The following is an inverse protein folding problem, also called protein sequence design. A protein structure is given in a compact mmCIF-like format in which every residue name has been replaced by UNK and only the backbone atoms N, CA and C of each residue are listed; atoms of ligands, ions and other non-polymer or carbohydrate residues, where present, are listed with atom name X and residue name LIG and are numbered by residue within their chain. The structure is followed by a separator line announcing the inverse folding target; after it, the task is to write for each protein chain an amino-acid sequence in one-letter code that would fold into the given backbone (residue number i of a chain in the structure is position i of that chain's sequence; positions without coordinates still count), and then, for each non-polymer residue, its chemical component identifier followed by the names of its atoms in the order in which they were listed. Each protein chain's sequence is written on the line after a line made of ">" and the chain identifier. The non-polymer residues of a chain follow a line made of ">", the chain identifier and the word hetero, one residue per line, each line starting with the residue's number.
data_IF_007587759017
#
_entry.id   IF_007587759017
#
_cell.length_a   1.000
_cell.length_b   1.000
_cell.length_c   1.000
_cell.angle_alpha   90.00
_cell.angle_beta   90.00
_cell.angle_gamma   90.00
#
_symmetry.space_group_name_H-M   'P 1'
#
loop_
_entity.id
_entity.type
_entity.pdbx_description
1 polymer ?
#
# COMPACT_ATOMS: atom_id res chain seq x y z
N UNK A 1 14.71 -51.74 -80.60
CA UNK A 1 15.09 -52.87 -80.87
C UNK A 1 14.57 -52.97 -82.11
N UNK A 2 15.32 -53.09 -83.47
CA UNK A 2 14.59 -52.98 -85.00
C UNK A 2 15.01 -54.93 -84.60
N UNK A 3 13.80 -55.62 -85.36
CA UNK A 3 13.50 -56.69 -85.42
C UNK A 3 12.77 -56.81 -87.03
N UNK A 4 13.77 -58.14 -87.31
CA UNK A 4 13.68 -58.60 -88.75
C UNK A 4 12.77 -59.41 -89.13
N UNK A 5 11.47 -59.64 -89.82
CA UNK A 5 10.66 -61.07 -89.79
C UNK A 5 10.91 -61.47 -91.52
N UNK A 6 11.48 -62.84 -91.38
CA UNK A 6 11.72 -63.52 -93.36
C UNK A 6 10.49 -64.23 -93.69
N UNK A 7 9.92 -63.90 -94.28
CA UNK A 7 8.79 -65.29 -95.23
C UNK A 7 9.40 -65.52 -96.55
N UNK A 8 9.74 -66.44 -96.80
CA UNK A 8 9.38 -67.08 -97.84
C UNK A 8 8.01 -67.83 -98.26
N UNK A 9 7.83 -67.73 -99.71
CA UNK A 9 6.55 -68.30 -100.30
C UNK A 9 7.06 -68.54 -102.13
N UNK A 10 6.71 -69.75 -101.87
CA UNK A 10 6.80 -69.87 -103.87
C UNK A 10 5.65 -70.17 -104.57
N UNK A 11 6.17 -69.12 -105.72
CA UNK A 11 4.72 -68.90 -106.48
C UNK A 11 4.87 -69.66 -108.16
N UNK A 12 3.75 -69.32 -108.39
CA UNK A 12 3.54 -70.02 -109.88
C UNK A 12 3.82 -68.90 -110.65
N UNK A 13 5.11 -68.60 -111.66
CA UNK A 13 5.24 -67.72 -112.84
C UNK A 13 4.69 -68.48 -114.11
N UNK A 14 3.74 -67.75 -114.97
CA UNK A 14 3.23 -68.16 -116.29
C UNK A 14 4.12 -67.25 -117.09
N UNK A 15 4.81 -67.92 -117.84
CA UNK A 15 5.36 -67.64 -119.44
C UNK A 15 4.49 -68.04 -120.50
N UNK A 16 4.75 -67.00 -121.43
CA UNK A 16 4.04 -67.59 -123.32
C UNK A 16 4.97 -66.92 -123.74
N UNK A 17 5.17 -67.52 -125.41
CA UNK A 17 5.98 -66.73 -125.90
C UNK A 17 5.59 -67.45 -127.34
N UNK A 18 6.04 -66.84 -128.50
CA UNK A 18 5.89 -67.40 -129.78
C UNK A 18 7.28 -67.16 -130.71
N UNK A 19 7.18 -68.50 -131.46
CA UNK A 19 8.20 -68.74 -132.36
C UNK A 19 8.16 -69.16 -133.43
N UNK A 20 8.62 -68.16 -134.90
CA UNK A 20 7.84 -68.78 -136.36
C UNK A 20 9.20 -69.64 -136.60
N UNK A 21 8.53 -70.70 -137.04
CA UNK A 21 9.95 -71.97 -137.74
C UNK A 21 9.15 -72.26 -139.09
N UNK A 22 10.25 -72.20 -140.17
CA UNK A 22 9.82 -72.12 -141.52
C UNK A 22 10.02 -73.93 -142.13
N UNK A 23 9.22 -74.57 -142.65
CA UNK A 23 9.19 -75.72 -142.98
C UNK A 23 9.25 -76.09 -144.41
N UNK A 24 10.11 -76.68 -144.75
CA UNK A 24 10.59 -76.92 -146.18
C UNK A 24 9.62 -77.44 -147.60
N UNK A 25 10.05 -76.86 -148.63
CA UNK A 25 9.57 -76.70 -149.59
C UNK A 25 8.13 -75.63 -149.93
N UNK A 26 8.23 -74.37 -149.39
CA UNK A 26 8.53 -73.15 -150.13
C UNK A 26 7.41 -72.12 -150.33
N UNK A 27 6.46 -72.13 -149.61
CA UNK A 27 5.92 -70.61 -149.23
C UNK A 27 4.56 -70.47 -148.01
N UNK A 28 5.46 -71.64 -147.19
CA UNK A 28 4.47 -71.24 -145.78
C UNK A 28 5.12 -71.04 -144.40
N UNK A 29 4.99 -70.01 -143.90
CA UNK A 29 5.96 -69.71 -142.38
C UNK A 29 4.43 -70.33 -141.06
N UNK A 30 4.89 -71.18 -140.56
CA UNK A 30 3.71 -71.43 -139.07
C UNK A 30 4.70 -71.07 -138.09
N UNK A 31 3.77 -69.99 -137.42
CA UNK A 31 4.18 -69.77 -135.65
C UNK A 31 3.40 -70.54 -134.83
N UNK A 32 4.38 -70.68 -133.72
CA UNK A 32 4.44 -71.79 -132.44
C UNK A 32 4.59 -71.30 -131.62
N UNK A 33 3.20 -71.15 -131.05
CA UNK A 33 3.63 -70.44 -129.52
C UNK A 33 3.43 -71.75 -128.36
N UNK A 34 4.49 -71.11 -127.15
CA UNK A 34 4.92 -71.98 -126.39
C UNK A 34 4.16 -71.06 -125.16
N UNK A 35 3.98 -71.91 -123.97
CA UNK A 35 3.46 -71.73 -122.62
C UNK A 35 4.03 -72.44 -121.34
N UNK A 36 4.50 -72.17 -120.42
CA UNK A 36 4.87 -72.64 -119.65
C UNK A 36 4.56 -72.22 -117.60
N UNK A 37 4.83 -72.62 -116.51
CA UNK A 37 4.75 -72.80 -115.26
C UNK A 37 6.40 -72.64 -115.15
N UNK A 38 6.73 -71.44 -114.52
CA UNK A 38 7.99 -71.89 -113.73
C UNK A 38 7.76 -71.41 -112.28
N UNK A 39 7.68 -72.02 -111.40
CA UNK A 39 7.57 -71.86 -109.63
C UNK A 39 9.23 -70.90 -109.41
N UNK A 40 8.42 -69.65 -108.92
CA UNK A 40 9.96 -68.97 -108.56
C UNK A 40 9.73 -68.45 -106.57
N UNK A 41 10.31 -68.86 -106.26
CA UNK A 41 10.53 -68.75 -104.13
C UNK A 41 10.86 -67.16 -104.81
N UNK A 42 9.90 -65.80 -103.93
CA UNK A 42 9.93 -65.00 -103.64
C UNK A 42 10.31 -64.80 -101.68
N UNK A 43 11.21 -64.16 -101.60
CA UNK A 43 11.60 -64.09 -100.20
C UNK A 43 11.24 -62.31 -99.80
N UNK A 44 10.42 -62.19 -98.79
CA UNK A 44 9.80 -60.61 -98.36
C UNK A 44 10.57 -60.48 -97.19
N UNK A 45 11.37 -59.69 -96.97
CA UNK A 45 12.36 -59.69 -95.98
C UNK A 45 11.31 -58.26 -95.42
N UNK A 46 10.70 -57.81 -94.22
CA UNK A 46 10.44 -57.02 -93.35
C UNK A 46 11.06 -56.30 -92.23
N UNK A 47 11.75 -55.53 -92.78
CA UNK A 47 12.80 -54.81 -91.37
C UNK A 47 12.07 -53.28 -90.98
N UNK A 48 11.58 -53.65 -89.87
CA UNK A 48 10.95 -52.68 -89.34
C UNK A 48 11.56 -51.61 -88.65
N UNK A 49 12.13 -50.56 -88.50
CA UNK A 49 13.10 -49.26 -88.15
C UNK A 49 12.35 -48.64 -86.83
N UNK A 50 12.62 -49.05 -85.57
CA UNK A 50 12.21 -48.48 -84.28
C UNK A 50 13.38 -47.95 -84.09
N UNK A 51 14.25 -46.67 -84.75
CA UNK A 51 15.23 -46.19 -83.91
C UNK A 51 14.72 -44.53 -83.96
N UNK A 52 13.99 -44.61 -84.86
CA UNK A 52 13.51 -43.13 -84.88
C UNK A 52 11.79 -43.11 -83.70
N UNK A 53 11.70 -43.72 -83.31
CA UNK A 53 10.71 -44.39 -82.11
C UNK A 53 11.48 -44.58 -81.07
N UNK A 54 12.60 -45.16 -81.03
CA UNK A 54 13.18 -45.40 -79.73
C UNK A 54 14.05 -43.56 -79.94
N UNK A 55 14.58 -43.13 -80.47
CA UNK A 55 14.77 -41.60 -80.51
C UNK A 55 13.68 -40.58 -79.44
N UNK A 56 12.35 -40.64 -79.99
CA UNK A 56 11.44 -40.01 -79.94
C UNK A 56 11.02 -40.17 -77.88
N UNK A 57 11.03 -41.83 -77.77
CA UNK A 57 11.09 -42.01 -76.24
C UNK A 57 11.76 -41.65 -75.54
N UNK A 58 13.23 -41.69 -75.93
CA UNK A 58 14.52 -40.99 -75.12
C UNK A 58 14.41 -39.46 -75.19
N UNK A 59 14.05 -38.57 -75.88
CA UNK A 59 13.80 -37.71 -76.00
C UNK A 59 12.65 -36.54 -75.09
N UNK A 60 11.13 -37.53 -74.91
CA UNK A 60 10.77 -37.47 -74.22
C UNK A 60 10.67 -37.92 -72.89
N UNK A 61 11.39 -38.83 -72.40
CA UNK A 61 12.18 -38.97 -70.89
C UNK A 61 12.94 -37.57 -70.67
N UNK A 62 13.84 -37.53 -71.31
CA UNK A 62 15.14 -36.10 -71.12
C UNK A 62 13.96 -34.93 -70.98
N UNK A 63 12.54 -34.66 -71.17
CA UNK A 63 12.21 -33.63 -71.69
C UNK A 63 11.33 -33.67 -70.01
N UNK A 64 11.22 -34.71 -69.51
CA UNK A 64 9.94 -35.19 -68.61
C UNK A 64 10.92 -35.02 -67.40
N UNK A 65 12.15 -35.81 -67.53
CA UNK A 65 12.82 -35.51 -66.57
C UNK A 65 13.87 -33.88 -66.36
N UNK A 66 13.76 -33.39 -67.14
CA UNK A 66 14.20 -31.97 -67.54
C UNK A 66 12.72 -31.14 -66.39
N UNK A 67 11.55 -30.97 -66.87
CA UNK A 67 10.19 -30.45 -66.39
C UNK A 67 10.24 -31.34 -64.71
N UNK A 68 10.69 -32.04 -64.69
CA UNK A 68 10.56 -33.09 -62.86
C UNK A 68 11.86 -31.89 -62.01
N UNK A 69 12.58 -31.78 -63.04
CA UNK A 69 13.89 -30.93 -61.98
C UNK A 69 13.43 -29.31 -61.95
N UNK A 70 12.80 -28.81 -62.54
CA UNK A 70 12.41 -27.94 -63.03
C UNK A 70 11.08 -27.23 -61.87
N UNK A 71 10.42 -28.54 -61.93
CA UNK A 71 9.09 -28.19 -60.96
C UNK A 71 9.93 -28.14 -59.70
N UNK A 72 11.12 -29.43 -59.07
CA UNK A 72 12.10 -29.34 -57.85
C UNK A 72 12.06 -27.81 -57.50
N UNK A 73 12.88 -27.74 -58.56
CA UNK A 73 13.57 -26.40 -58.29
C UNK A 73 12.99 -24.97 -57.86
N UNK A 74 11.32 -25.01 -58.56
CA UNK A 74 10.55 -23.86 -58.35
C UNK A 74 9.50 -24.23 -56.79
N UNK A 75 9.42 -25.54 -56.93
CA UNK A 75 9.34 -26.05 -55.77
C UNK A 75 9.69 -25.42 -54.20
N UNK A 76 11.28 -26.10 -54.59
CA UNK A 76 12.54 -25.33 -53.43
C UNK A 76 12.31 -23.89 -53.50
N UNK A 77 12.61 -23.28 -54.73
CA UNK A 77 12.23 -21.70 -54.28
C UNK A 77 10.89 -21.24 -53.65
N UNK A 78 10.10 -21.98 -54.11
CA UNK A 78 8.78 -21.44 -53.43
C UNK A 78 8.60 -21.50 -51.49
N UNK A 79 9.15 -22.88 -51.10
CA UNK A 79 9.27 -23.00 -50.11
C UNK A 79 10.53 -22.54 -49.17
N UNK A 80 11.54 -21.97 -49.76
CA UNK A 80 12.26 -20.96 -49.57
C UNK A 80 11.85 -19.64 -49.43
N UNK A 81 10.92 -19.20 -50.46
CA UNK A 81 10.12 -18.27 -50.20
C UNK A 81 9.19 -17.64 -49.41
N UNK A 82 8.40 -18.90 -49.07
CA UNK A 82 7.59 -18.88 -47.52
C UNK A 82 8.04 -19.00 -46.40
N UNK A 83 9.59 -19.48 -46.44
CA UNK A 83 10.35 -19.30 -44.93
C UNK A 83 10.84 -18.54 -44.56
N UNK A 84 11.26 -17.59 -45.73
CA UNK A 84 11.80 -16.46 -45.45
C UNK A 84 10.63 -15.31 -45.31
N UNK A 85 9.92 -15.18 -45.93
CA UNK A 85 8.37 -14.40 -45.73
C UNK A 85 7.67 -14.83 -44.54
N UNK A 86 7.87 -15.81 -43.97
CA UNK A 86 7.40 -16.40 -42.66
C UNK A 86 8.33 -15.59 -41.50
N UNK A 87 9.56 -16.20 -41.55
CA UNK A 87 11.03 -15.12 -40.26
C UNK A 87 10.27 -13.67 -40.56
N UNK A 88 10.69 -13.11 -41.68
CA UNK A 88 10.00 -11.52 -41.76
C UNK A 88 8.95 -10.92 -40.96
N UNK A 89 7.48 -12.13 -41.60
CA UNK A 89 6.08 -11.58 -40.99
C UNK A 89 6.35 -11.52 -38.88
N UNK A 90 6.96 -13.06 -38.85
CA UNK A 90 7.69 -13.43 -37.37
C UNK A 90 7.97 -12.30 -37.08
N UNK A 91 9.29 -11.86 -36.89
CA UNK A 91 9.86 -11.07 -36.64
C UNK A 91 9.55 -9.25 -36.20
N UNK A 92 8.47 -8.91 -37.77
CA UNK A 92 8.24 -7.64 -37.79
C UNK A 92 6.64 -7.78 -37.08
N UNK A 93 6.14 -8.84 -36.69
CA UNK A 93 5.00 -8.77 -35.73
C UNK A 93 5.64 -9.18 -33.99
N UNK A 94 6.93 -9.75 -33.35
CA UNK A 94 7.61 -9.76 -32.33
C UNK A 94 7.99 -8.17 -32.35
N UNK A 95 8.43 -7.43 -33.17
CA UNK A 95 9.06 -6.00 -33.31
C UNK A 95 7.97 -4.77 -32.80
N UNK A 96 6.69 -5.19 -33.73
CA UNK A 96 5.32 -4.40 -33.14
C UNK A 96 5.32 -4.60 -32.21
N UNK A 97 4.38 -5.94 -31.71
CA UNK A 97 4.09 -5.76 -30.47
C UNK A 97 5.04 -5.21 -29.09
N UNK A 98 6.32 -5.53 -29.14
CA UNK A 98 7.46 -4.95 -28.58
C UNK A 98 7.77 -3.45 -28.39
N UNK A 99 7.36 -2.98 -29.62
CA UNK A 99 7.30 -1.69 -30.00
C UNK A 99 5.93 -0.94 -29.27
N UNK A 100 4.96 -1.60 -29.60
CA UNK A 100 3.69 -1.20 -28.79
C UNK A 100 4.04 -1.21 -27.13
N UNK A 101 4.31 -2.33 -26.70
CA UNK A 101 4.40 -2.45 -25.26
C UNK A 101 5.19 -1.50 -24.39
N UNK A 102 6.70 -1.17 -25.09
CA UNK A 102 7.05 -0.26 -24.31
C UNK A 102 6.98 1.31 -24.74
N UNK A 103 6.04 1.50 -25.70
CA UNK A 103 5.04 3.07 -25.81
C UNK A 103 4.29 3.17 -24.69
N UNK A 104 3.44 2.03 -24.64
CA UNK A 104 2.43 1.88 -23.56
C UNK A 104 2.57 2.29 -22.44
N UNK A 105 4.27 1.24 -21.90
CA UNK A 105 5.17 1.75 -20.77
C UNK A 105 5.23 2.88 -20.64
N UNK A 106 6.03 3.48 -21.79
CA UNK A 106 6.68 4.60 -21.38
C UNK A 106 5.41 6.04 -21.09
N UNK A 107 4.01 5.51 -21.94
CA UNK A 107 3.23 6.79 -21.60
C UNK A 107 2.47 6.38 -20.06
N UNK A 108 2.40 5.01 -19.53
CA UNK A 108 2.22 4.81 -18.50
C UNK A 108 2.87 5.61 -17.37
N UNK A 109 4.51 5.48 -17.76
CA UNK A 109 5.57 6.23 -16.97
C UNK A 109 5.60 8.00 -16.84
N UNK A 110 5.14 8.34 -18.28
CA UNK A 110 4.84 9.77 -18.80
C UNK A 110 3.93 9.79 -17.58
N UNK A 111 2.75 9.50 -17.58
CA UNK A 111 1.50 10.19 -16.88
C UNK A 111 1.63 9.72 -15.47
N UNK A 112 1.65 8.99 -14.72
CA UNK A 112 2.26 8.67 -13.51
C UNK A 112 3.61 10.15 -13.21
N UNK A 113 4.43 10.35 -13.59
CA UNK A 113 5.68 11.10 -13.52
C UNK A 113 4.77 12.46 -13.70
N UNK A 114 3.50 12.83 -14.16
CA UNK A 114 3.04 14.27 -14.68
C UNK A 114 2.16 14.73 -13.35
N UNK A 115 1.02 13.35 -12.68
CA UNK A 115 0.96 13.51 -11.75
C UNK A 115 2.03 13.62 -10.50
N UNK A 116 2.48 12.72 -10.42
CA UNK A 116 3.94 12.83 -9.27
C UNK A 116 4.35 14.50 -9.05
N UNK A 117 4.64 14.92 -10.31
CA UNK A 117 5.01 16.73 -10.37
C UNK A 117 3.98 17.54 -10.10
N UNK A 118 2.40 17.35 -10.30
CA UNK A 118 1.41 18.03 -9.77
C UNK A 118 1.42 17.59 -8.20
N UNK A 119 1.29 16.84 -7.83
CA UNK A 119 1.11 16.79 -6.54
C UNK A 119 2.03 17.04 -5.87
N UNK A 120 4.06 17.38 -6.27
CA UNK A 120 4.66 17.78 -5.50
C UNK A 120 4.19 19.28 -5.43
N UNK A 121 4.03 20.03 -6.91
CA UNK A 121 3.65 21.17 -6.82
C UNK A 121 2.31 21.98 -5.58
N UNK A 122 1.19 21.05 -5.63
CA UNK A 122 0.73 20.93 -4.52
C UNK A 122 1.03 20.69 -3.25
N UNK A 123 2.26 20.23 -3.09
CA UNK A 123 2.31 19.65 -1.32
C UNK A 123 3.81 21.42 -1.13
N UNK A 124 4.34 21.60 -2.00
CA UNK A 124 4.85 23.02 -2.39
C UNK A 124 4.59 24.05 -2.21
N UNK A 125 2.89 24.23 -2.46
CA UNK A 125 2.10 25.38 -2.55
C UNK A 125 1.63 25.56 -0.98
N UNK A 126 0.93 23.99 -0.62
CA UNK A 126 0.62 23.76 0.72
C UNK A 126 1.56 24.46 2.07
N UNK A 127 3.08 24.11 2.04
CA UNK A 127 4.36 23.69 2.37
C UNK A 127 4.64 25.76 2.78
N UNK A 128 4.32 26.26 1.61
CA UNK A 128 4.05 27.76 1.40
C UNK A 128 3.30 28.69 2.37
N UNK A 129 2.48 27.97 1.97
CA UNK A 129 0.86 28.77 2.99
C UNK A 129 0.98 28.24 4.29
N UNK A 130 1.53 27.38 4.91
CA UNK A 130 1.62 26.83 6.10
C UNK A 130 2.75 28.02 6.79
N UNK A 131 4.17 28.23 5.75
CA UNK A 131 4.76 29.31 6.55
C UNK A 131 4.43 30.44 6.09
N UNK A 132 3.96 30.84 5.34
CA UNK A 132 2.74 32.27 5.58
C UNK A 132 2.12 32.09 6.80
N UNK A 133 1.22 31.32 6.60
CA UNK A 133 0.54 31.15 7.96
C UNK A 133 0.99 31.26 9.58
N UNK A 134 2.26 30.86 9.81
CA UNK A 134 3.12 30.82 10.71
C UNK A 134 3.73 31.90 10.86
N UNK A 135 4.29 32.88 10.15
CA UNK A 135 4.84 34.05 9.96
C UNK A 135 3.13 35.08 10.72
N UNK A 136 2.12 34.82 9.82
CA UNK A 136 1.28 35.86 10.38
C UNK A 136 0.80 35.62 12.03
N UNK A 137 0.81 34.26 12.15
CA UNK A 137 0.79 33.86 14.01
C UNK A 137 1.59 34.43 14.75
N UNK A 138 2.82 34.72 14.00
CA UNK A 138 4.02 35.25 15.15
C UNK A 138 3.93 36.56 15.23
N UNK A 139 3.42 36.92 13.82
CA UNK A 139 3.50 38.57 14.06
C UNK A 139 2.47 38.81 15.31
N UNK A 140 1.05 37.79 14.96
CA UNK A 140 -0.41 38.58 16.03
C UNK A 140 0.41 37.89 17.48
N UNK A 141 1.07 37.49 17.74
CA UNK A 141 1.62 37.02 18.80
C UNK A 141 1.96 38.15 19.68
N UNK A 142 2.90 38.47 18.87
CA UNK A 142 4.06 39.64 19.57
C UNK A 142 2.93 40.63 19.49
N UNK A 143 2.35 41.38 18.39
CA UNK A 143 1.00 42.53 18.54
C UNK A 143 0.64 42.06 19.77
N UNK A 144 -0.20 40.95 19.87
CA UNK A 144 -0.91 41.00 21.37
C UNK A 144 -0.10 41.47 22.67
N UNK A 145 0.81 40.38 22.76
CA UNK A 145 1.79 40.29 23.79
C UNK A 145 2.50 41.64 23.99
N UNK A 146 2.85 42.77 23.23
CA UNK A 146 3.28 43.93 23.39
C UNK A 146 2.01 44.92 24.06
N UNK A 147 0.68 44.72 23.26
CA UNK A 147 -0.45 45.45 23.97
C UNK A 147 -0.95 44.78 25.58
N UNK A 148 -0.96 43.96 25.81
CA UNK A 148 -0.71 43.55 27.11
C UNK A 148 0.52 44.16 28.15
N UNK A 149 1.75 43.81 27.61
CA UNK A 149 2.80 44.49 28.05
C UNK A 149 2.87 45.55 28.47
N UNK A 150 1.82 46.71 27.43
CA UNK A 150 1.39 48.14 27.84
C UNK A 150 0.50 48.54 28.73
N UNK A 151 -0.43 47.56 28.79
CA UNK A 151 -1.13 47.38 29.43
C UNK A 151 -0.76 47.58 31.05
N UNK A 152 -0.28 46.32 31.24
CA UNK A 152 0.36 46.20 32.49
C UNK A 152 1.53 47.21 33.12
N UNK A 153 2.09 47.86 32.27
CA UNK A 153 2.87 48.68 32.65
C UNK A 153 2.56 50.03 32.84
N UNK A 154 1.20 50.57 32.26
CA UNK A 154 0.17 51.41 32.81
C UNK A 154 -0.59 51.61 33.62
N UNK A 155 -0.64 50.28 33.64
CA UNK A 155 -1.44 49.63 35.25
C UNK A 155 -0.31 50.00 36.30
N UNK A 156 0.92 49.62 36.50
CA UNK A 156 1.90 49.88 37.41
C UNK A 156 2.05 51.34 37.79
N UNK A 157 1.97 52.18 36.84
CA UNK A 157 2.47 53.18 36.80
C UNK A 157 1.28 54.22 37.23
N UNK A 158 0.23 53.91 37.13
CA UNK A 158 -1.22 54.49 37.67
C UNK A 158 -1.05 54.00 38.91
N UNK A 159 -0.56 52.72 39.31
CA UNK A 159 -0.54 52.29 40.69
C UNK A 159 -0.10 53.26 41.82
N UNK A 160 1.07 53.11 41.01
CA UNK A 160 2.43 53.82 41.24
C UNK A 160 2.18 55.55 41.90
N UNK A 161 1.87 56.24 40.86
CA UNK A 161 0.81 57.84 41.00
C UNK A 161 0.19 57.70 42.00
N UNK A 162 -1.41 56.45 42.28
CA UNK A 162 -2.19 56.31 43.06
C UNK A 162 -1.19 56.18 44.71
N UNK A 163 -0.20 55.55 44.74
CA UNK A 163 0.44 55.16 45.63
C UNK A 163 0.81 56.44 46.46
N UNK A 164 1.56 57.27 45.32
CA UNK A 164 2.07 58.63 45.78
C UNK A 164 1.16 59.27 46.55
N UNK A 165 0.00 60.00 45.81
CA UNK A 165 -1.17 61.12 45.82
C UNK A 165 -1.51 60.69 47.36
N UNK A 166 -2.09 59.34 47.47
CA UNK A 166 -2.96 58.88 48.97
C UNK A 166 -1.47 58.85 50.14
N UNK A 167 0.03 58.22 50.12
CA UNK A 167 0.71 59.05 50.98
C UNK A 167 1.45 60.34 50.77
N UNK A 168 1.45 61.01 49.95
CA UNK A 168 1.47 62.53 49.54
C UNK A 168 2.88 63.24 50.68
N UNK A 169 1.79 63.16 52.05
CA UNK A 169 1.90 63.73 53.03
C UNK A 169 3.26 63.00 54.13
N UNK A 170 3.65 61.49 53.98
CA UNK A 170 4.04 60.72 54.32
C UNK A 170 5.46 61.14 53.86
N UNK A 171 5.39 61.00 52.28
CA UNK A 171 6.34 61.50 51.58
C UNK A 171 7.38 62.39 51.38
N UNK A 172 6.28 63.70 51.46
CA UNK A 172 6.88 65.45 52.33
C UNK A 172 7.47 64.94 53.08
N UNK A 173 7.08 64.40 54.59
CA UNK A 173 7.23 64.40 55.65
C UNK A 173 8.67 63.73 55.86
N UNK A 174 8.99 62.58 54.97
CA UNK A 174 10.31 61.99 54.44
C UNK A 174 11.36 62.85 54.19
N UNK A 175 10.87 63.42 53.16
CA UNK A 175 11.83 64.51 52.52
C UNK A 175 12.29 65.15 53.14
N UNK A 176 11.40 65.82 54.15
CA UNK A 176 11.98 66.91 54.66
C UNK A 176 12.65 66.47 56.37
N UNK A 177 12.44 65.45 56.68
CA UNK A 177 13.05 64.89 57.78
C UNK A 177 14.50 64.74 57.29
N UNK A 178 14.90 63.95 56.13
CA UNK A 178 15.50 63.71 55.40
C UNK A 178 17.22 64.66 55.57
N UNK A 179 15.81 65.95 54.68
CA UNK A 179 16.88 67.03 55.04
C UNK A 179 17.09 67.90 56.05
N UNK A 180 16.53 67.70 57.12
CA UNK A 180 16.61 68.21 58.32
C UNK A 180 17.92 67.27 59.24
N UNK A 181 17.85 65.96 58.72
CA UNK A 181 18.92 65.20 59.09
C UNK A 181 20.37 65.32 58.37
N UNK A 182 20.25 65.45 57.37
CA UNK A 182 21.13 66.21 56.53
C UNK A 182 21.92 67.62 57.27
N UNK A 183 21.32 68.24 57.62
CA UNK A 183 21.22 69.89 58.07
C UNK A 183 22.14 69.63 60.22
N UNK A 184 21.63 68.56 60.29
CA UNK A 184 21.84 68.06 61.77
C UNK A 184 23.05 67.57 62.19
N UNK A 185 23.87 66.66 60.74
CA UNK A 185 24.98 65.86 60.93
C UNK A 185 26.22 66.72 60.38
N UNK A 186 25.18 68.03 59.63
CA UNK A 186 26.57 68.67 58.71
C UNK A 186 27.11 70.13 59.30
N UNK A 187 25.93 70.30 60.28
CA UNK A 187 26.50 72.06 61.36
C UNK A 187 26.25 71.91 62.41
N UNK A 188 27.29 72.71 62.84
CA UNK A 188 27.91 72.84 64.14
C UNK A 188 26.74 72.90 65.76
N UNK A 189 27.11 71.99 65.97
CA UNK A 189 26.17 72.09 67.60
C UNK A 189 26.74 71.41 68.57
N UNK A 190 27.95 71.57 69.12
CA UNK A 190 28.95 70.80 69.83
C UNK A 190 27.84 71.00 71.40
N UNK A 191 27.34 72.12 71.58
CA UNK A 191 26.17 71.97 72.78
C UNK A 191 25.14 71.09 72.99
N UNK A 192 24.32 70.40 71.29
CA UNK A 192 23.06 69.72 71.48
C UNK A 192 24.05 68.66 71.24
N UNK A 193 25.14 68.18 71.38
CA UNK A 193 25.74 66.80 71.44
C UNK A 193 25.35 66.41 72.77
N UNK A 194 25.18 67.53 73.49
CA UNK A 194 25.21 67.37 75.54
C UNK A 194 24.37 66.63 75.51
N UNK A 195 22.91 67.47 74.70
CA UNK A 195 21.55 67.40 75.38
C UNK A 195 21.19 65.89 74.61
N UNK A 196 21.43 65.64 73.45
CA UNK A 196 21.34 64.88 72.71
C UNK A 196 21.79 63.73 73.03
N UNK A 197 23.10 63.22 73.67
CA UNK A 197 23.73 62.81 74.69
C UNK A 197 22.26 62.25 75.66
N UNK A 198 22.36 62.56 76.38
CA UNK A 198 20.86 62.72 77.94
C UNK A 198 19.67 62.34 77.23
N UNK A 199 19.11 63.27 76.53
CA UNK A 199 17.98 63.49 75.64
C UNK A 199 17.56 62.32 74.83
N UNK A 200 18.39 62.29 73.67
CA UNK A 200 18.70 61.35 72.57
C UNK A 200 19.25 59.53 73.25
N UNK A 201 19.36 59.73 74.33
CA UNK A 201 19.93 58.19 74.81
C UNK A 201 18.69 57.59 75.47
N UNK A 202 17.95 58.13 76.13
CA UNK A 202 16.54 57.89 76.64
C UNK A 202 15.39 58.18 75.27
N UNK A 203 15.14 58.92 74.80
CA UNK A 203 14.16 59.01 73.65
C UNK A 203 14.83 57.38 72.31
N UNK A 204 15.89 57.16 72.14
CA UNK A 204 16.54 56.30 71.39
C UNK A 204 16.50 54.81 72.31
N UNK A 205 16.23 54.65 73.77
CA UNK A 205 15.68 54.00 74.02
C UNK A 205 14.22 53.36 73.90
N UNK A 206 13.80 54.44 73.84
CA UNK A 206 12.42 54.92 73.88
C UNK A 206 11.80 53.98 72.06
N UNK A 207 12.66 54.36 71.07
CA UNK A 207 12.33 53.81 69.85
C UNK A 207 12.84 53.00 69.90
N UNK A 208 13.56 52.43 70.29
CA UNK A 208 14.33 50.92 69.98
C UNK A 208 13.50 50.13 71.06
N UNK A 209 12.59 50.11 72.27
CA UNK A 209 11.75 49.42 72.37
C UNK A 209 10.20 49.52 72.07
N UNK A 210 10.38 50.80 71.00
CA UNK A 210 8.74 50.66 70.39
C UNK A 210 8.80 50.16 69.08
N UNK A 211 10.34 49.68 68.21
CA UNK A 211 10.38 49.12 67.54
C UNK A 211 10.65 47.63 67.85
N UNK A 212 11.14 46.99 68.97
CA UNK A 212 10.94 45.87 69.32
C UNK A 212 9.19 45.67 69.56
N UNK A 213 8.81 46.39 69.91
CA UNK A 213 6.97 45.94 70.59
C UNK A 213 6.36 46.36 69.11
N UNK A 214 6.90 46.85 68.20
CA UNK A 214 6.28 46.64 66.70
C UNK A 214 6.61 45.36 66.45
N UNK A 215 8.05 45.02 65.49
CA UNK A 215 8.25 43.63 65.69
C UNK A 215 7.91 42.58 66.09
N UNK A 216 7.64 42.32 67.43
CA UNK A 216 6.71 41.62 68.17
C UNK A 216 5.47 41.55 68.11
N UNK A 217 4.64 42.24 67.81
CA UNK A 217 3.16 42.44 67.14
C UNK A 217 2.93 42.04 65.92
N UNK A 218 4.08 42.47 65.47
CA UNK A 218 4.35 41.97 63.44
C UNK A 218 4.31 40.63 63.28
N UNK A 219 4.74 40.19 64.44
CA UNK A 219 5.16 38.20 64.40
C UNK A 219 3.79 37.59 64.93
N UNK A 220 3.27 38.02 66.04
CA UNK A 220 2.00 37.92 66.99
C UNK A 220 0.88 37.74 65.53
N UNK A 221 0.86 38.78 65.01
CA UNK A 221 -0.20 38.90 63.93
C UNK A 221 0.26 37.51 62.34
N UNK A 222 1.34 37.97 62.02
CA UNK A 222 1.74 36.53 61.69
C UNK A 222 1.71 35.04 61.77
N UNK A 223 1.93 34.79 63.28
CA UNK A 223 1.07 33.63 64.06
C UNK A 223 0.09 33.69 63.75
N UNK A 224 -1.18 34.71 64.34
CA UNK A 224 -2.43 34.20 64.43
C UNK A 224 -2.64 34.50 62.40
N UNK A 225 -2.25 34.62 61.26
CA UNK A 225 -2.33 34.45 60.07
C UNK A 225 -1.83 33.16 60.15
N UNK A 226 -1.12 32.10 60.63
CA UNK A 226 -0.73 30.42 60.16
C UNK A 226 -1.33 29.83 60.74
N UNK A 227 -2.17 30.48 62.18
CA UNK A 227 -2.82 29.47 63.11
C UNK A 227 -4.53 29.04 61.97
N UNK A 228 -4.69 30.79 61.78
CA UNK A 228 -5.96 30.66 60.61
C UNK A 228 -6.09 29.69 59.41
N UNK A 229 -4.53 29.71 58.61
CA UNK A 229 -4.51 29.02 57.71
C UNK A 229 -4.47 27.65 57.88
N UNK A 230 -3.42 27.10 59.53
CA UNK A 230 -3.72 25.68 59.53
C UNK A 230 -5.19 25.06 60.19
N UNK A 231 -5.65 25.84 60.91
CA UNK A 231 -7.64 25.66 60.92
C UNK A 231 -8.25 25.21 60.38
N UNK A 232 -7.69 26.21 58.65
CA UNK A 232 -8.25 26.55 57.28
C UNK A 232 -8.39 24.85 56.56
N UNK A 233 -6.67 24.85 56.50
CA UNK A 233 -6.25 22.95 55.71
C UNK A 233 -6.70 21.95 56.54
N UNK A 234 -6.95 22.21 58.15
CA UNK A 234 -7.07 21.05 59.17
C UNK A 234 -8.84 20.36 58.44
N UNK A 235 -9.91 21.81 58.56
CA UNK A 235 -11.17 21.62 57.93
C UNK A 235 -10.83 20.90 56.62
N UNK A 236 -10.55 21.40 55.49
CA UNK A 236 -10.51 21.36 54.40
C UNK A 236 -9.96 19.40 54.37
N UNK A 237 -9.12 18.89 55.14
CA UNK A 237 -8.57 17.92 55.02
C UNK A 237 -9.79 16.82 55.22
N UNK A 238 -10.44 17.09 56.84
CA UNK A 238 -11.93 17.10 57.46
C UNK A 238 -12.72 16.35 55.98
N UNK A 239 -12.85 17.83 55.55
CA UNK A 239 -14.15 17.59 54.57
C UNK A 239 -13.23 16.75 53.27
N UNK A 240 -12.33 16.57 52.97
CA UNK A 240 -11.87 16.07 51.92
C UNK A 240 -11.86 14.41 51.92
N UNK A 241 -11.62 14.28 53.41
CA UNK A 241 -11.64 12.64 53.79
C UNK A 241 -13.18 12.08 53.41
N UNK A 242 -13.59 11.18 52.76
CA UNK A 242 -14.76 10.47 53.17
C UNK A 242 -15.01 10.27 54.01
N UNK A 243 -16.23 10.79 54.71
CA UNK A 243 -16.41 9.88 55.84
C UNK A 243 -16.79 8.14 55.90
N UNK A 244 -16.03 7.44 55.96
CA UNK A 244 -16.09 5.87 55.76
C UNK A 244 -17.21 5.30 56.94
N UNK A 245 -18.40 5.54 56.94
CA UNK A 245 -19.49 5.26 57.31
C UNK A 245 -20.68 5.19 56.13
N UNK A 246 -20.61 5.48 54.84
CA UNK A 246 -21.43 5.40 54.05
C UNK A 246 -21.51 3.90 53.63
N UNK A 247 -22.45 2.71 53.79
CA UNK A 247 -22.97 1.17 53.33
C UNK A 247 -23.01 1.84 51.81
N UNK A 248 -21.74 1.53 51.43
CA UNK A 248 -21.43 1.52 49.63
C UNK A 248 -21.74 0.06 49.26
N UNK A 249 -22.35 -0.36 48.69
CA UNK A 249 -22.21 -1.85 47.93
C UNK A 249 -21.39 -1.63 46.56
N UNK A 250 -19.80 -2.29 47.44
CA UNK A 250 -19.23 -2.57 46.73
C UNK A 250 -18.99 -4.10 45.57
N UNK A 251 -19.02 -3.66 43.86
CA UNK A 251 -19.31 -5.05 43.21
C UNK A 251 -17.58 -5.01 42.63
N UNK A 252 -17.53 -6.18 42.74
CA UNK A 252 -16.02 -6.75 42.43
C UNK A 252 -16.33 -7.85 41.51
N UNK A 253 -15.54 -7.85 40.29
CA UNK A 253 -15.66 -8.74 38.98
C UNK A 253 -15.10 -10.01 39.60
N UNK A 254 -16.13 -10.81 38.92
CA UNK A 254 -15.43 -12.65 39.39
C UNK A 254 -15.41 -12.97 38.13
N UNK A 255 -14.56 -14.14 38.14
CA UNK A 255 -14.65 -14.79 36.60
C UNK A 255 -14.63 -16.62 36.88
N UNK A 256 -15.98 -16.73 36.29
CA UNK A 256 -16.48 -18.43 36.47
C UNK A 256 -16.30 -19.42 35.34
N UNK A 257 -15.82 -20.26 35.42
CA UNK A 257 -14.98 -20.81 33.96
C UNK A 257 -15.79 -22.51 34.43
N UNK A 258 -16.58 -22.77 33.23
CA UNK A 258 -16.65 -24.34 32.54
C UNK A 258 -16.09 -25.17 32.09
N UNK A 259 -15.71 -26.32 32.67
CA UNK A 259 -14.81 -27.11 31.30
C UNK A 259 -15.50 -28.43 31.77
N UNK A 260 -15.62 -28.83 30.15
CA UNK A 260 -16.11 -30.53 30.28
C UNK A 260 -14.24 -31.10 30.09
N UNK A 261 -14.42 -32.34 30.82
CA UNK A 261 -12.67 -32.64 30.54
C UNK A 261 -13.60 -34.04 29.82
N UNK A 262 -12.33 -34.70 29.56
CA UNK A 262 -12.19 -36.10 28.65
C UNK A 262 -13.47 -37.25 28.62
N UNK A 263 -13.77 -37.13 30.21
CA UNK A 263 -14.60 -38.20 30.54
C UNK A 263 -16.03 -37.64 30.59
N UNK A 264 -16.97 -36.76 30.34
CA UNK A 264 -17.40 -35.54 30.10
C UNK A 264 -18.29 -35.52 31.17
N UNK A 265 -17.02 -34.98 32.39
CA UNK A 265 -17.89 -34.63 33.83
C UNK A 265 -17.37 -32.82 33.58
N UNK A 266 -18.41 -32.39 34.14
CA UNK A 266 -18.43 -30.33 34.15
C UNK A 266 -17.16 -30.19 35.37
N UNK A 267 -16.34 -29.80 34.60
CA UNK A 267 -14.93 -28.80 35.77
C UNK A 267 -15.78 -27.23 36.24
N UNK A 268 -16.07 -27.24 37.08
CA UNK A 268 -16.38 -25.62 37.54
C UNK A 268 -14.99 -24.60 38.59
N UNK A 269 -14.28 -24.00 38.01
CA UNK A 269 -13.51 -22.68 38.45
C UNK A 269 -13.70 -21.73 38.85
N UNK A 270 -13.24 -21.03 40.10
CA UNK A 270 -14.18 -19.60 40.34
C UNK A 270 -12.46 -18.93 40.33
N UNK A 271 -12.42 -17.38 39.71
CA UNK A 271 -11.02 -16.81 39.82
C UNK A 271 -12.09 -15.25 40.38
N UNK A 272 -11.32 -15.22 41.59
CA UNK A 272 -11.97 -13.83 42.81
C UNK A 272 -10.65 -13.22 43.15
N UNK A 273 -10.69 -11.54 43.00
CA UNK A 273 -9.87 -10.61 43.15
C UNK A 273 -9.46 -10.84 44.61
N UNK A 274 -8.14 -10.39 44.96
CA UNK A 274 -7.73 -10.13 46.37
C UNK A 274 -9.14 -9.24 47.26
N UNK A 275 -9.54 -8.48 46.86
CA UNK A 275 -10.01 -7.69 47.42
C UNK A 275 -11.77 -8.66 48.24
N UNK A 276 -11.89 -9.78 47.18
CA UNK A 276 -13.30 -10.21 48.22
C UNK A 276 -12.53 -11.77 48.85
N UNK A 277 -11.32 -11.74 49.35
CA UNK A 277 -10.65 -13.12 49.71
C UNK A 277 -11.55 -14.00 50.62
N UNK A 278 -12.46 -12.94 51.40
CA UNK A 278 -13.01 -13.90 52.63
C UNK A 278 -14.61 -14.77 52.14
N UNK A 279 -15.06 -14.05 50.58
CA UNK A 279 -15.65 -15.42 50.73
C UNK A 279 -15.55 -16.69 49.71
N UNK A 280 -16.20 -17.78 50.14
CA UNK A 280 -15.73 -19.18 49.97
C UNK A 280 -16.08 -19.36 48.46
N UNK A 281 -15.12 -19.75 47.73
CA UNK A 281 -15.34 -20.01 46.21
C UNK A 281 -16.25 -21.22 45.77
N UNK A 282 -16.80 -21.83 46.45
CA UNK A 282 -17.76 -22.78 46.42
C UNK A 282 -19.65 -21.77 46.96
N UNK A 283 -19.61 -21.62 47.91
CA UNK A 283 -21.05 -19.95 47.80
C UNK A 283 -21.32 -19.50 46.92
N UNK A 284 -20.00 -19.25 46.29
CA UNK A 284 -19.82 -18.11 44.76
C UNK A 284 -20.69 -19.50 43.34
N UNK A 285 -20.15 -20.17 43.78
CA UNK A 285 -20.83 -21.48 42.45
C UNK A 285 -22.20 -21.64 43.05
N UNK A 286 -22.59 -22.13 44.04
CA UNK A 286 -23.87 -22.58 44.43
C UNK A 286 -24.82 -21.26 43.86
N UNK A 287 -24.59 -20.09 44.29
CA UNK A 287 -24.97 -19.14 44.51
C UNK A 287 -25.59 -18.69 42.83
N UNK A 288 -24.33 -19.15 42.15
CA UNK A 288 -24.46 -18.71 40.30
C UNK A 288 -25.09 -19.70 40.04
N UNK A 289 -25.36 -21.07 40.39
CA UNK A 289 -26.19 -21.98 39.82
C UNK A 289 -27.90 -21.98 40.15
N UNK A 290 -28.21 -21.34 41.28
CA UNK A 290 -29.03 -20.56 41.82
C UNK A 290 -29.71 -19.56 40.99
N UNK A 291 -29.36 -18.87 40.20
CA UNK A 291 -29.62 -17.66 39.50
C UNK A 291 -29.97 -18.07 38.03
N UNK A 292 -30.74 -18.17 37.76
CA UNK A 292 -31.73 -18.57 36.13
C UNK A 292 -30.89 -17.14 35.61
N UNK A 293 -29.85 -17.15 35.10
CA UNK A 293 -29.02 -15.88 33.98
C UNK A 293 -30.30 -15.61 32.81
N UNK A 294 -30.92 -14.48 33.33
CA UNK A 294 -31.52 -13.36 32.41
C UNK A 294 -30.79 -13.64 31.01
N UNK A 295 -31.30 -13.74 30.03
CA UNK A 295 -30.92 -13.23 28.57
C UNK A 295 -31.23 -11.27 28.23
N UNK A 296 -29.54 -11.61 27.61
CA UNK A 296 -29.25 -10.31 28.15
C UNK A 296 -30.47 -9.26 26.79
N UNK A 297 -31.11 -7.73 27.35
CA UNK A 297 -31.73 -7.45 26.64
C UNK A 297 -31.34 -7.50 25.02
N UNK A 298 -31.97 -6.91 24.27
CA UNK A 298 -31.64 -6.77 23.04
C UNK A 298 -30.90 -5.55 22.78
N UNK A 299 -31.38 -4.45 22.99
CA UNK A 299 -30.82 -3.20 23.47
C UNK A 299 -29.23 -3.13 23.82
N UNK A 300 -29.08 -3.94 25.16
CA UNK A 300 -27.94 -4.20 25.46
C UNK A 300 -26.70 -4.60 25.20
N UNK A 301 -27.14 -5.70 24.31
CA UNK A 301 -26.30 -6.61 23.72
C UNK A 301 -26.16 -6.00 22.40
N UNK A 302 -26.50 -4.97 21.56
CA UNK A 302 -26.74 -4.26 20.31
C UNK A 302 -25.24 -3.00 21.08
N UNK A 303 -25.76 -2.56 22.07
CA UNK A 303 -24.55 -1.45 22.86
C UNK A 303 -23.05 -2.35 22.99
N UNK A 304 -23.07 -3.16 23.74
CA UNK A 304 -21.99 -4.10 23.93
C UNK A 304 -21.21 -4.61 22.58
N UNK A 305 -21.76 -5.04 21.30
CA UNK A 305 -21.27 -5.10 20.48
C UNK A 305 -20.93 -3.83 19.66
N UNK A 306 -21.55 -2.87 19.91
CA UNK A 306 -21.28 -1.67 19.33
C UNK A 306 -19.33 -1.01 19.79
N UNK A 307 -19.44 -1.31 21.04
CA UNK A 307 -18.38 -0.68 22.02
C UNK A 307 -17.01 -1.91 21.74
N UNK A 308 -17.49 -3.09 21.78
CA UNK A 308 -16.51 -4.25 21.04
C UNK A 308 -15.85 -3.60 19.87
N UNK A 309 -16.35 -3.99 19.07
CA UNK A 309 -16.50 -3.68 17.74
C UNK A 309 -15.67 -2.35 17.63
N UNK A 310 -15.59 -1.70 18.33
CA UNK A 310 -14.65 0.33 18.31
C UNK A 310 -13.38 -0.35 19.01
N UNK A 311 -13.46 -1.10 20.21
CA UNK A 311 -12.20 -1.38 20.43
C UNK A 311 -10.95 -2.37 19.81
N UNK A 312 -11.88 -3.22 19.02
CA UNK A 312 -10.78 -3.80 18.03
C UNK A 312 -10.91 -2.99 16.70
N UNK A 313 -11.52 -2.18 16.66
CA UNK A 313 -10.69 -1.44 15.48
C UNK A 313 -9.80 -0.35 15.62
N UNK A 314 -10.55 -0.15 16.88
CA UNK A 314 -8.97 1.15 17.17
C UNK A 314 -7.72 0.49 17.87
N UNK A 315 -7.39 -0.86 18.75
CA UNK A 315 -6.97 -1.89 18.58
C UNK A 315 -5.99 -2.63 17.51
N UNK A 316 -6.63 -2.76 16.52
CA UNK A 316 -5.81 -3.16 15.16
C UNK A 316 -6.01 -2.15 13.77
N UNK A 317 -5.17 -1.26 13.85
CA UNK A 317 -5.01 -0.15 12.83
C UNK A 317 -4.51 -0.40 11.83
N UNK A 318 -3.58 -1.52 11.96
CA UNK A 318 -2.86 -1.66 10.92
C UNK A 318 -3.11 -3.16 10.06
N UNK A 319 -3.09 -2.62 8.56
CA UNK A 319 -3.38 -3.93 7.77
C UNK A 319 -2.91 -5.41 7.38
N UNK A 320 -2.50 -5.83 8.71
CA UNK A 320 -1.62 -6.63 8.76
C UNK A 320 -2.34 -8.59 8.33
N UNK A 321 -2.11 -9.47 7.48
CA UNK A 321 -2.83 -10.44 7.52
C UNK A 321 -3.12 -11.42 8.68
N UNK A 322 -1.67 -10.92 9.81
CA UNK A 322 -2.03 -12.04 11.21
C UNK A 322 -2.75 -10.92 12.15
N UNK A 323 -2.87 -9.97 12.06
CA UNK A 323 -3.70 -9.32 12.40
C UNK A 323 -5.14 -9.42 12.79
N UNK A 324 -5.71 -9.16 10.85
CA UNK A 324 -6.88 -9.66 10.56
C UNK A 324 -7.40 -10.44 11.29
N UNK A 325 -5.95 -11.92 11.12
CA UNK A 325 -6.63 -13.39 11.71
C UNK A 325 -6.79 -13.40 13.47
N UNK A 326 -6.43 -12.63 14.18
CA UNK A 326 -6.09 -12.40 15.18
C UNK A 326 -7.48 -11.93 15.61
N UNK A 327 -7.99 -10.50 15.16
CA UNK A 327 -9.27 -9.91 14.81
C UNK A 327 -10.36 -11.05 14.67
N UNK A 328 -9.99 -12.06 13.39
CA UNK A 328 -10.98 -13.05 13.07
C UNK A 328 -11.71 -14.13 14.24
N UNK A 329 -10.36 -14.46 15.32
CA UNK A 329 -10.59 -15.17 15.73
C UNK A 329 -11.17 -14.62 17.36
N UNK A 330 -10.88 -13.66 17.41
CA UNK A 330 -11.41 -12.96 19.01
C UNK A 330 -13.12 -12.65 18.86
N UNK A 331 -13.30 -12.25 17.27
CA UNK A 331 -14.82 -12.22 17.16
C UNK A 331 -15.47 -13.43 17.01
N UNK A 332 -14.80 -14.50 16.79
CA UNK A 332 -15.44 -16.31 16.75
C UNK A 332 -15.86 -15.96 18.73
N UNK A 333 -14.64 -15.99 19.33
CA UNK A 333 -15.00 -15.72 20.60
C UNK A 333 -15.90 -15.34 21.23
N UNK A 334 -16.87 -14.15 20.63
CA UNK A 334 -17.12 -12.93 21.42
C UNK A 334 -18.77 -14.00 20.43
N UNK A 335 -19.25 -15.11 21.01
CA UNK A 335 -20.28 -15.47 20.33
C UNK A 335 -21.71 -15.26 21.10
N UNK A 336 -21.98 -14.30 21.36
CA UNK A 336 -23.31 -13.71 21.76
C UNK A 336 -24.69 -14.36 21.67
N UNK A 337 -24.32 -15.05 20.52
CA UNK A 337 -25.87 -15.75 20.12
C UNK A 337 -25.69 -17.23 20.66
N UNK A 338 -24.60 -17.96 20.37
CA UNK A 338 -24.72 -19.12 21.43
C UNK A 338 -24.60 -19.33 23.45
N UNK A 339 -24.91 -18.28 24.03
CA UNK A 339 -25.35 -18.09 24.98
C UNK A 339 -27.07 -18.35 24.70
N UNK A 340 -26.97 -19.96 24.84
CA UNK A 340 -28.57 -20.43 24.94
C UNK A 340 -28.05 -21.20 26.23
N UNK A 341 -29.32 -20.98 27.53
CA UNK A 341 -29.80 -22.38 28.31
C UNK A 341 -28.49 -23.14 28.54
N UNK A 342 -28.73 -22.96 29.96
CA UNK A 342 -28.10 -23.68 30.99
C UNK A 342 -29.50 -23.86 31.83
#
# INVERSE_FOLDING_TARGET
>A
MSYKRSFRKTIPVHYSGSKTVSVSEGTRSVTVNYSGTVYEDVNVNIDVDTRSFDTGVASCNNSVNLLTGAVVAAQTAQIVSIDLNAKQIGNTIVEGFFKTIRTEISQQIMELSQQINSNLMHLRELAKACEAKKKQMEVDYNRKSNQYLKIFDDLNKELENRIFELNKPAFIFKRNSDNHTARTSGNDLVSTVAVFGKEGGELQAKISTSIAKKRALDTINQVNVYLWKQKKTENAIAQSMLNSNVAASIFAPVCFLETVDEKNQINKKVYQSSLLSQINSNNIIENIKAKSWTNIPKESKESIQRYFNTEISNSFSSNDLRNNRVKDMVVKLLDLSSTKNI
#
